data_IF_695955372582
#
_entry.id   IF_695955372582
#
_cell.length_a   1.000
_cell.length_b   1.000
_cell.length_c   1.000
_cell.angle_alpha   90.00
_cell.angle_beta   90.00
_cell.angle_gamma   90.00
#
_symmetry.space_group_name_H-M   'P 1'
#
loop_
_entity.id
_entity.type
_entity.pdbx_description
1 polymer ?
#
# COMPACT_ATOMS: atom_id res chain seq x y z
N UNK A 1 -7.21 9.38 -10.25
CA UNK A 1 -7.04 10.33 -10.38
C UNK A 1 -5.21 11.26 -10.06
N UNK A 2 -4.41 10.97 -9.24
CA UNK A 2 -3.06 11.23 -9.27
C UNK A 2 -2.22 10.38 -10.17
N UNK A 3 -2.19 8.96 -10.05
CA UNK A 3 -1.47 8.34 -11.42
C UNK A 3 -1.70 8.85 -13.02
N UNK A 4 -3.26 9.28 -12.99
CA UNK A 4 -3.78 9.58 -14.18
C UNK A 4 -3.45 11.20 -14.21
N UNK A 5 -2.94 12.23 -13.36
CA UNK A 5 -2.07 13.35 -13.58
C UNK A 5 -0.96 12.82 -13.87
N UNK A 6 -0.25 12.32 -12.93
CA UNK A 6 1.18 11.79 -13.42
C UNK A 6 1.50 11.25 -14.71
N UNK A 7 0.47 10.69 -15.12
CA UNK A 7 0.74 10.00 -16.73
C UNK A 7 1.01 11.15 -17.84
N UNK A 8 -0.32 11.74 -17.72
CA UNK A 8 -0.33 13.25 -18.34
C UNK A 8 0.83 14.05 -18.55
N UNK A 9 1.24 14.23 -17.17
CA UNK A 9 2.71 15.36 -17.19
C UNK A 9 3.80 14.55 -17.80
N UNK A 10 4.02 13.43 -17.74
CA UNK A 10 4.99 12.31 -18.05
C UNK A 10 5.18 12.06 -19.56
N UNK A 11 3.64 12.32 -19.81
CA UNK A 11 2.98 12.38 -21.52
C UNK A 11 3.80 13.82 -22.01
N UNK A 12 3.42 15.00 -21.38
CA UNK A 12 3.57 16.17 -21.55
C UNK A 12 5.25 16.51 -21.27
N UNK A 13 6.08 15.83 -20.75
CA UNK A 13 7.73 15.91 -21.34
C UNK A 13 8.22 14.98 -21.80
N UNK A 14 7.29 14.41 -22.73
CA UNK A 14 7.85 12.90 -23.43
C UNK A 14 8.32 11.76 -22.85
N UNK A 15 7.53 11.62 -21.90
CA UNK A 15 7.99 10.47 -20.81
C UNK A 15 6.47 9.33 -20.87
N UNK A 16 7.44 7.74 -20.70
CA UNK A 16 6.04 7.30 -20.51
C UNK A 16 6.32 6.32 -18.87
N UNK A 17 4.96 6.62 -18.57
CA UNK A 17 4.36 6.38 -17.41
C UNK A 17 5.11 4.62 -16.78
N UNK A 18 4.86 3.51 -17.66
CA UNK A 18 5.87 2.37 -18.07
C UNK A 18 6.46 2.24 -17.77
N UNK A 19 7.76 3.33 -17.83
CA UNK A 19 8.94 3.19 -17.72
C UNK A 19 9.34 3.22 -16.08
N UNK A 20 8.27 3.54 -15.43
CA UNK A 20 8.27 3.88 -13.87
C UNK A 20 7.67 2.55 -13.44
N UNK A 21 7.99 2.19 -12.17
CA UNK A 21 7.74 0.97 -11.04
C UNK A 21 6.61 1.47 -10.33
N UNK A 22 5.51 2.03 -11.21
CA UNK A 22 4.25 2.59 -10.84
C UNK A 22 2.93 1.66 -11.11
N UNK A 23 1.85 1.47 -10.55
CA UNK A 23 0.23 0.51 -10.91
C UNK A 23 -0.04 0.85 -11.81
N UNK A 24 -0.58 0.19 -12.86
CA UNK A 24 -1.24 0.64 -13.95
C UNK A 24 -2.38 1.69 -13.88
N UNK A 25 -2.87 2.54 -14.46
CA UNK A 25 -3.86 3.01 -14.54
C UNK A 25 -5.17 2.52 -14.79
N UNK A 26 -5.76 2.06 -13.84
CA UNK A 26 -6.75 1.27 -14.10
C UNK A 26 -7.90 2.32 -14.74
N UNK A 27 -8.66 2.77 -15.70
CA UNK A 27 -9.94 3.54 -15.90
C UNK A 27 -11.37 2.85 -15.48
N UNK A 28 -11.12 2.51 -14.26
CA UNK A 28 -12.35 2.59 -13.40
C UNK A 28 -13.46 3.48 -13.75
N UNK A 29 -14.39 3.88 -14.43
CA UNK A 29 -14.89 4.93 -15.02
C UNK A 29 -16.01 5.46 -14.16
N UNK A 30 -17.08 6.27 -14.27
CA UNK A 30 -17.93 7.23 -13.62
C UNK A 30 -18.78 6.51 -12.44
N UNK A 31 -18.19 4.72 -12.35
CA UNK A 31 -19.21 4.21 -11.42
C UNK A 31 -18.60 4.42 -9.80
N UNK A 32 -17.40 4.85 -9.43
CA UNK A 32 -17.15 4.44 -7.98
C UNK A 32 -17.50 6.00 -7.38
N UNK A 33 -18.73 5.95 -7.10
CA UNK A 33 -19.95 7.48 -6.48
C UNK A 33 -19.85 7.22 -4.94
N UNK A 34 -18.68 6.17 -4.01
CA UNK A 34 -18.73 5.92 -3.06
C UNK A 34 -17.26 5.67 -2.57
N UNK A 35 -16.35 5.05 -3.22
CA UNK A 35 -14.75 4.74 -2.75
C UNK A 35 -14.09 5.63 -3.65
N UNK A 36 -13.50 6.56 -2.99
CA UNK A 36 -12.33 7.45 -3.92
C UNK A 36 -11.64 6.98 -5.49
N UNK A 37 -11.64 6.45 -6.30
CA UNK A 37 -10.91 5.65 -7.32
C UNK A 37 -9.30 6.14 -6.74
N UNK A 38 -8.68 7.06 -5.77
CA UNK A 38 -7.60 7.11 -5.68
C UNK A 38 -7.26 5.59 -4.46
N UNK A 39 -8.33 5.59 -3.09
CA UNK A 39 -8.43 4.48 -2.59
C UNK A 39 -8.06 2.82 -3.16
N UNK A 40 -9.12 2.75 -4.43
CA UNK A 40 -8.91 1.56 -4.78
C UNK A 40 -7.78 1.38 -5.99
N UNK A 41 -6.82 2.40 -6.12
CA UNK A 41 -5.73 2.60 -7.16
C UNK A 41 -4.55 1.96 -5.84
N UNK A 42 -4.45 2.97 -4.81
CA UNK A 42 -3.45 2.48 -3.57
C UNK A 42 -4.02 0.94 -2.90
N UNK A 43 -5.14 0.48 -2.85
CA UNK A 43 -5.40 -0.98 -2.20
C UNK A 43 -5.13 -1.94 -3.21
N UNK A 44 -5.02 -1.68 -4.69
CA UNK A 44 -4.36 -2.20 -5.58
C UNK A 44 -3.20 -2.27 -6.13
N UNK A 45 -1.89 -1.88 -5.42
CA UNK A 45 -0.88 -1.89 -4.99
C UNK A 45 -0.24 -3.52 -4.71
N UNK A 46 0.48 -4.00 -5.91
CA UNK A 46 0.52 -5.73 -5.16
C UNK A 46 1.84 -5.31 -3.97
N UNK A 47 2.05 -6.23 -2.95
CA UNK A 47 2.60 -6.46 -1.61
C UNK A 47 3.70 -7.24 -2.15
N UNK A 48 5.02 -6.74 -2.15
CA UNK A 48 6.15 -7.69 -2.26
C UNK A 48 6.12 -8.73 -1.28
N UNK A 49 6.36 -9.76 -1.38
CA UNK A 49 6.01 -11.05 -0.80
C UNK A 49 7.81 -11.22 0.02
N UNK A 50 8.66 -10.49 -0.39
CA UNK A 50 10.38 -10.31 0.18
C UNK A 50 10.03 -9.01 1.51
N UNK A 51 9.32 -8.04 1.13
CA UNK A 51 8.50 -7.64 1.92
C UNK A 51 7.83 -7.89 3.22
N UNK A 52 7.17 -8.93 2.66
CA UNK A 52 6.33 -9.48 3.99
C UNK A 52 7.24 -10.63 4.64
N UNK A 53 8.22 -11.55 3.80
CA UNK A 53 9.26 -12.18 4.45
C UNK A 53 10.49 -11.85 5.76
N UNK A 54 10.35 -10.39 5.27
CA UNK A 54 11.14 -9.34 6.56
C UNK A 54 10.92 -10.38 8.13
N UNK A 55 9.80 -10.77 8.30
CA UNK A 55 9.00 -11.40 9.41
C UNK A 55 10.01 -12.83 9.86
N UNK A 56 11.02 -13.67 8.90
CA UNK A 56 11.12 -14.58 8.99
C UNK A 56 12.66 -14.31 9.66
N UNK A 57 12.97 -13.03 9.49
CA UNK A 57 13.97 -12.59 9.34
C UNK A 57 14.00 -12.19 10.62
N UNK A 58 13.48 -11.37 11.63
CA UNK A 58 13.22 -11.47 12.95
C UNK A 58 13.99 -12.39 13.85
N UNK A 59 14.51 -12.16 15.45
CA UNK A 59 15.25 -13.02 16.05
C UNK A 59 14.01 -12.78 17.03
N UNK A 60 14.10 -13.76 17.79
CA UNK A 60 12.71 -14.64 19.07
C UNK A 60 12.13 -13.28 19.82
N UNK A 61 13.06 -12.44 19.97
CA UNK A 61 12.76 -11.56 21.04
C UNK A 61 12.10 -10.15 20.09
N UNK A 62 12.49 -9.72 19.38
CA UNK A 62 11.65 -9.02 17.94
C UNK A 62 10.53 -9.99 17.37
N UNK A 63 10.11 -11.17 17.19
CA UNK A 63 9.06 -11.89 17.20
C UNK A 63 8.11 -11.27 17.97
N UNK A 64 8.28 -11.92 19.12
CA UNK A 64 7.37 -11.48 20.10
C UNK A 64 6.84 -10.52 19.95
N UNK A 65 7.80 -9.31 19.88
CA UNK A 65 7.00 -7.99 20.64
C UNK A 65 6.04 -7.46 18.89
N UNK A 66 6.70 -8.38 17.70
CA UNK A 66 5.48 -8.03 16.76
C UNK A 66 4.24 -8.80 16.63
N UNK A 67 4.35 -9.91 17.57
CA UNK A 67 3.16 -10.42 17.45
C UNK A 67 2.07 -10.33 18.75
N UNK A 68 2.86 -9.66 19.46
CA UNK A 68 2.18 -8.63 20.66
C UNK A 68 1.07 -7.69 19.90
N UNK A 69 2.30 -6.73 19.42
CA UNK A 69 1.80 -5.61 18.45
C UNK A 69 0.14 -5.97 17.58
N UNK A 70 0.46 -7.06 16.65
CA UNK A 70 -0.03 -7.85 15.42
C UNK A 70 -1.28 -8.03 16.43
N UNK A 71 -1.38 -8.79 17.40
CA UNK A 71 -2.53 -9.20 18.33
C UNK A 71 -3.15 -8.25 18.61
N UNK A 72 -2.66 -6.67 19.10
CA UNK A 72 -3.27 -5.30 19.45
C UNK A 72 -3.84 -4.72 18.69
N UNK A 73 -3.59 -5.14 17.19
CA UNK A 73 -3.89 -4.02 15.98
C UNK A 73 -5.27 -4.65 15.45
N UNK A 74 -4.85 -6.19 15.72
CA UNK A 74 -5.59 -6.95 15.04
C UNK A 74 -7.25 -7.30 15.75
N UNK A 75 -6.91 -7.56 17.43
CA UNK A 75 -8.08 -7.43 17.97
C UNK A 75 -8.60 -5.77 18.67
N UNK A 76 -8.10 -5.06 18.13
CA UNK A 76 -8.35 -3.29 18.62
C UNK A 76 -8.27 -3.33 20.26
N UNK A 77 -7.41 -3.62 20.44
CA UNK A 77 -6.86 -3.94 22.41
C UNK A 77 -5.74 -2.41 22.26
N UNK A 78 -6.21 -1.93 23.17
CA UNK A 78 -5.31 -0.28 23.64
C UNK A 78 -3.78 -0.78 24.51
N UNK A 79 -3.31 0.33 24.18
CA UNK A 79 -2.45 0.00 25.26
C UNK A 79 -0.70 -0.54 25.57
N UNK A 80 -0.81 -0.96 24.16
CA UNK A 80 0.79 -1.87 23.59
C UNK A 80 1.91 -1.36 24.35
N UNK A 81 1.46 -0.02 23.88
CA UNK A 81 3.74 0.98 24.34
C UNK A 81 3.20 1.60 25.46
N UNK A 82 1.99 2.12 26.16
CA UNK A 82 2.06 2.89 26.90
C UNK A 82 0.48 2.83 28.06
N UNK A 83 1.18 2.58 28.88
CA UNK A 83 0.05 2.23 30.41
C UNK A 83 -0.82 3.38 30.48
#
# INVERSE_FOLDING_TARGET
MVLRDIRDLLHSIGKDITKYSLPEVIDIGERCNDVMTEIIEELNVPVDQDHLDIYTSLNDEQRAGFDEIIDHVTNKKSQVFFY
#
